data_IF_592142437757
#
_entry.id   IF_592142437757
#
_cell.length_a   1.000
_cell.length_b   1.000
_cell.length_c   1.000
_cell.angle_alpha   90.00
_cell.angle_beta   90.00
_cell.angle_gamma   90.00
#
_symmetry.space_group_name_H-M   'P 1'
#
loop_
_entity.id
_entity.type
_entity.pdbx_description
1 polymer ?
#
# COMPACT_ATOMS: atom_id res chain seq x y z
N UNK A 1 37.01 -52.33 58.92
CA UNK A 1 35.83 -52.33 57.81
C UNK A 1 37.03 -52.74 56.29
N UNK A 2 36.69 -53.80 56.17
CA UNK A 2 36.63 -54.94 54.86
C UNK A 2 36.01 -54.38 53.98
N UNK A 3 36.02 -54.13 52.60
CA UNK A 3 36.93 -55.15 51.66
C UNK A 3 36.91 -54.70 50.01
N UNK A 4 37.91 -54.52 49.95
CA UNK A 4 37.75 -55.13 48.19
C UNK A 4 37.32 -55.03 46.81
N UNK A 5 37.36 -54.25 45.95
CA UNK A 5 38.01 -54.19 44.58
C UNK A 5 37.37 -55.51 43.48
N UNK A 6 37.58 -55.22 42.29
CA UNK A 6 37.87 -56.10 41.06
C UNK A 6 35.68 -55.97 40.93
N UNK A 7 35.41 -55.55 39.60
CA UNK A 7 36.37 -55.93 38.05
C UNK A 7 35.39 -57.19 37.68
N UNK A 8 34.97 -57.22 36.95
CA UNK A 8 34.40 -58.21 35.39
C UNK A 8 33.59 -59.52 36.32
N UNK A 9 32.09 -59.17 35.34
CA UNK A 9 31.25 -60.99 35.01
C UNK A 9 30.87 -60.37 33.68
N UNK A 10 31.07 -61.01 32.83
CA UNK A 10 30.67 -60.94 31.54
C UNK A 10 29.06 -62.10 31.55
N UNK A 11 28.01 -61.60 30.30
CA UNK A 11 26.98 -62.46 30.48
C UNK A 11 25.74 -61.92 29.91
N UNK A 12 25.42 -61.52 28.37
CA UNK A 12 24.39 -62.40 27.60
C UNK A 12 22.54 -62.60 28.25
N UNK A 13 22.24 -61.87 27.87
CA UNK A 13 20.68 -62.19 26.85
C UNK A 13 19.98 -61.04 26.14
N UNK A 14 19.62 -61.37 25.23
CA UNK A 14 19.07 -60.42 24.68
C UNK A 14 17.31 -60.67 24.66
N UNK A 15 16.29 -59.48 24.97
CA UNK A 15 15.15 -60.21 24.34
C UNK A 15 14.39 -58.77 24.35
N UNK A 16 13.43 -58.85 23.07
CA UNK A 16 12.91 -57.27 22.28
C UNK A 16 11.55 -57.44 22.42
N UNK A 17 10.55 -56.59 22.96
CA UNK A 17 9.43 -56.41 22.99
C UNK A 17 9.36 -55.57 23.82
N UNK A 18 8.33 -54.39 23.75
CA UNK A 18 7.15 -54.03 22.27
C UNK A 18 6.70 -52.89 23.29
N UNK A 19 5.90 -51.95 21.93
CA UNK A 19 5.64 -50.78 22.06
C UNK A 19 4.90 -50.15 23.60
N UNK A 20 5.28 -49.04 24.30
CA UNK A 20 4.37 -47.94 24.22
C UNK A 20 3.52 -47.52 25.29
N UNK A 21 3.69 -46.71 26.36
CA UNK A 21 2.91 -46.55 27.98
C UNK A 21 1.91 -45.97 27.06
N UNK A 22 0.77 -46.27 28.31
CA UNK A 22 -0.27 -45.25 28.28
C UNK A 22 -0.97 -44.43 29.24
N UNK A 23 -1.77 -43.12 28.83
CA UNK A 23 -2.80 -42.42 29.58
C UNK A 23 -1.81 -41.34 29.76
N UNK A 24 -2.37 -39.90 29.75
CA UNK A 24 -3.30 -39.30 30.18
C UNK A 24 -3.84 -38.03 29.27
N UNK A 25 -5.78 -38.37 29.20
CA UNK A 25 -6.51 -37.25 28.44
C UNK A 25 -6.37 -35.72 29.76
N UNK A 26 -6.36 -34.25 29.00
CA UNK A 26 -6.83 -33.36 29.20
C UNK A 26 -7.45 -32.84 28.31
N UNK A 27 -9.08 -32.52 28.27
CA UNK A 27 -9.90 -32.19 27.59
C UNK A 27 -10.04 -30.09 27.69
N UNK A 28 -9.69 -29.86 26.67
CA UNK A 28 -9.84 -28.44 25.92
C UNK A 28 -10.67 -27.39 26.55
N UNK A 29 -10.97 -26.32 25.63
CA UNK A 29 -11.54 -25.35 25.69
C UNK A 29 -11.74 -25.14 24.25
N UNK A 30 -13.08 -25.43 23.49
CA UNK A 30 -13.11 -25.40 21.72
C UNK A 30 -12.59 -24.07 20.98
N UNK A 31 -11.43 -24.29 20.25
CA UNK A 31 -11.29 -23.14 19.44
C UNK A 31 -12.45 -22.63 18.81
N UNK A 32 -13.05 -21.36 18.67
CA UNK A 32 -13.63 -21.08 17.59
C UNK A 32 -13.46 -21.66 15.97
N UNK A 33 -13.75 -22.57 15.07
CA UNK A 33 -13.42 -22.75 13.97
C UNK A 33 -14.22 -21.65 12.79
N UNK A 34 -13.16 -20.20 12.59
CA UNK A 34 -13.72 -20.16 11.67
C UNK A 34 -13.24 -20.57 10.31
N UNK A 35 -14.30 -20.82 9.97
CA UNK A 35 -14.38 -21.70 8.30
C UNK A 35 -13.84 -20.17 7.69
N UNK A 36 -13.02 -19.31 7.55
CA UNK A 36 -12.26 -18.48 6.71
C UNK A 36 -12.33 -19.55 5.10
N UNK A 37 -13.45 -19.11 4.59
CA UNK A 37 -13.61 -19.63 2.84
C UNK A 37 -12.25 -18.93 2.08
N UNK A 38 -11.72 -19.75 1.54
CA UNK A 38 -10.25 -19.22 1.40
C UNK A 38 -10.31 -18.77 0.03
N UNK A 39 -11.46 -18.05 -0.22
CA UNK A 39 -11.40 -17.22 -1.58
C UNK A 39 -10.68 -16.61 -1.90
N UNK A 40 -9.33 -17.57 -2.69
CA UNK A 40 -8.09 -17.64 -3.56
C UNK A 40 -8.72 -16.45 -4.75
N UNK A 41 -8.69 -15.28 -4.27
CA UNK A 41 -8.27 -14.16 -5.63
C UNK A 41 -6.45 -13.93 -5.11
N UNK A 42 -6.18 -14.50 -5.70
CA UNK A 42 -4.32 -14.12 -5.31
C UNK A 42 -4.39 -13.25 -6.17
N UNK A 43 -4.34 -12.01 -5.43
CA UNK A 43 -4.13 -11.30 -5.80
C UNK A 43 -1.88 -10.95 -6.50
N UNK A 44 -2.59 -10.92 -7.72
CA UNK A 44 -1.25 -11.48 -8.61
C UNK A 44 0.25 -10.51 -8.02
N UNK A 45 0.79 -10.97 -7.66
CA UNK A 45 2.31 -10.35 -7.18
C UNK A 45 2.92 -9.67 -8.46
N UNK A 46 2.94 -8.27 -8.85
CA UNK A 46 3.44 -7.75 -9.60
C UNK A 46 4.38 -8.31 -9.76
N UNK A 47 5.06 -8.98 -11.11
CA UNK A 47 6.09 -9.49 -11.68
C UNK A 47 6.93 -8.21 -12.65
N UNK A 48 7.91 -8.95 -12.23
CA UNK A 48 9.01 -7.47 -12.09
C UNK A 48 8.82 -6.81 -13.66
N UNK A 49 8.83 -5.75 -14.44
CA UNK A 49 8.91 -4.60 -15.13
C UNK A 49 9.56 -5.01 -16.02
N UNK A 50 8.62 -6.06 -17.26
CA UNK A 50 9.20 -6.54 -18.29
C UNK A 50 9.98 -5.29 -19.13
N UNK A 51 10.12 -4.38 -18.78
CA UNK A 51 10.63 -3.27 -19.42
C UNK A 51 10.65 -1.95 -18.89
N UNK A 52 11.12 -0.42 -19.18
CA UNK A 52 11.19 0.69 -18.28
C UNK A 52 9.76 1.26 -18.50
N UNK A 53 9.14 2.18 -17.81
CA UNK A 53 7.74 2.71 -17.98
C UNK A 53 8.38 4.03 -18.50
N UNK A 54 7.13 4.42 -19.29
CA UNK A 54 7.12 5.71 -20.29
C UNK A 54 6.41 6.82 -19.55
N UNK A 55 7.64 8.13 -19.54
CA UNK A 55 7.02 8.97 -18.46
C UNK A 55 7.44 10.48 -20.01
N UNK A 56 6.58 10.65 -19.88
CA UNK A 56 6.11 12.58 -20.79
C UNK A 56 6.28 13.46 -19.80
N UNK A 57 6.77 14.17 -19.63
CA UNK A 57 7.18 15.07 -18.78
C UNK A 57 6.66 16.79 -19.66
N UNK A 58 6.02 17.28 -18.39
CA UNK A 58 5.11 18.88 -19.29
C UNK A 58 5.74 19.59 -18.07
N UNK A 59 6.11 20.73 -18.24
CA UNK A 59 5.85 22.01 -17.22
C UNK A 59 4.83 22.77 -17.66
N UNK A 60 4.00 22.91 -16.45
CA UNK A 60 2.49 23.52 -16.57
C UNK A 60 1.63 24.07 -15.31
N UNK A 61 0.64 24.47 -15.27
CA UNK A 61 -0.04 24.87 -13.98
C UNK A 61 -0.77 23.93 -13.19
N UNK A 62 -0.44 22.97 -12.23
CA UNK A 62 -1.01 22.56 -11.63
C UNK A 62 -2.41 22.06 -11.04
N UNK A 63 -3.37 21.20 -11.41
CA UNK A 63 -4.84 21.20 -11.73
C UNK A 63 -4.97 21.62 -10.14
N UNK A 64 -6.11 22.49 -10.58
CA UNK A 64 -6.98 23.30 -9.40
C UNK A 64 -8.02 22.40 -8.57
N UNK A 65 -8.20 21.54 -7.50
CA UNK A 65 -8.69 20.91 -6.85
C UNK A 65 -9.43 21.26 -5.20
N UNK A 66 -10.27 20.98 -4.68
CA UNK A 66 -10.93 21.15 -3.08
C UNK A 66 -10.93 19.43 -2.85
N UNK A 67 -9.66 19.34 -2.13
CA UNK A 67 -9.76 17.21 -1.61
C UNK A 67 -9.99 17.52 -0.34
N UNK A 68 -10.79 16.18 -0.61
CA UNK A 68 -11.05 15.78 1.03
C UNK A 68 -10.41 14.39 0.97
N UNK A 69 -9.63 14.28 2.59
CA UNK A 69 -8.28 13.55 2.86
C UNK A 69 -8.86 12.64 4.00
N UNK A 70 -7.84 12.05 3.74
CA UNK A 70 -7.21 11.03 4.95
C UNK A 70 -5.71 11.11 5.05
N UNK A 71 -5.31 11.05 6.42
CA UNK A 71 -3.97 10.16 6.94
C UNK A 71 -4.03 9.09 7.00
N UNK A 72 -3.48 8.30 6.54
CA UNK A 72 -3.02 6.59 7.51
C UNK A 72 -1.82 6.79 7.55
N UNK A 73 -1.33 5.34 7.87
CA UNK A 73 0.32 4.45 7.82
C UNK A 73 -0.32 3.16 7.56
N UNK A 74 1.13 2.54 7.07
CA UNK A 74 0.99 1.24 6.57
C UNK A 74 2.82 0.78 6.88
N UNK A 75 2.80 -0.52 7.27
CA UNK A 75 3.63 -1.28 7.40
C UNK A 75 4.67 -2.19 6.49
N UNK A 76 3.91 -1.80 5.07
CA UNK A 76 4.35 -2.10 3.94
C UNK A 76 3.48 -1.57 2.73
N UNK A 77 4.45 -1.65 1.39
CA UNK A 77 3.46 -1.09 -0.07
C UNK A 77 2.29 -2.12 -0.15
N UNK A 78 2.57 -3.39 0.15
CA UNK A 78 1.20 -3.99 -0.07
C UNK A 78 -0.01 -3.32 1.18
N UNK A 79 0.38 -2.94 2.04
CA UNK A 79 -0.70 -2.90 3.19
C UNK A 79 -1.06 -1.04 2.51
N UNK A 80 -0.07 -0.53 1.92
CA UNK A 80 -0.86 0.89 1.25
C UNK A 80 -1.65 0.66 0.28
N UNK A 81 -1.22 -0.25 -0.69
CA UNK A 81 -2.85 -0.48 -1.41
C UNK A 81 -4.02 -0.96 -1.68
N UNK A 82 -3.69 -1.91 -0.16
CA UNK A 82 -5.01 -1.86 0.54
C UNK A 82 -6.10 -1.00 1.60
N UNK A 83 -5.35 0.23 2.14
CA UNK A 83 -5.24 1.02 2.42
C UNK A 83 -5.93 2.06 1.50
N UNK A 84 -5.57 2.51 0.66
CA UNK A 84 -5.77 3.37 -0.35
C UNK A 84 -6.94 3.18 -1.24
N UNK A 85 -7.27 1.29 -1.37
CA UNK A 85 -8.30 0.79 -1.95
C UNK A 85 -9.57 1.47 -1.19
N UNK A 86 -9.53 1.22 0.30
CA UNK A 86 -10.60 1.51 1.13
C UNK A 86 -10.80 3.05 1.36
N UNK A 87 -9.71 3.72 1.28
CA UNK A 87 -9.63 5.23 1.36
C UNK A 87 -10.79 5.39 -0.08
N UNK A 88 -10.65 5.31 -1.25
CA UNK A 88 -10.77 6.26 -2.23
C UNK A 88 -12.65 4.98 -2.41
N UNK A 89 -12.53 4.11 -2.13
CA UNK A 89 -13.72 2.97 -2.37
C UNK A 89 -15.08 2.91 -1.33
N UNK A 90 -14.82 3.17 -0.32
CA UNK A 90 -15.15 2.89 0.55
C UNK A 90 -15.29 4.48 1.67
N UNK A 91 -14.28 4.82 2.51
CA UNK A 91 -14.20 5.72 3.38
C UNK A 91 -14.29 7.11 2.80
N UNK A 92 -13.81 8.05 1.86
CA UNK A 92 -14.23 8.75 1.43
C UNK A 92 -15.22 9.32 0.75
N UNK A 93 -16.10 8.65 -0.07
CA UNK A 93 -17.01 8.93 -0.73
C UNK A 93 -18.41 8.21 0.42
N UNK A 94 -18.07 7.93 1.30
CA UNK A 94 -19.19 7.53 2.88
C UNK A 94 -19.41 8.73 3.13
N UNK A 95 -18.08 9.54 3.02
CA UNK A 95 -18.26 11.13 3.92
C UNK A 95 -18.62 11.96 2.79
N UNK A 96 -18.41 11.67 1.74
CA UNK A 96 -19.14 12.86 0.48
C UNK A 96 -19.99 12.80 0.18
N UNK A 97 -21.13 11.54 0.32
CA UNK A 97 -22.58 11.47 0.31
C UNK A 97 -22.67 12.03 1.48
N UNK A 98 -22.76 11.69 2.67
CA UNK A 98 -23.43 12.28 3.63
C UNK A 98 -23.49 13.92 4.04
N UNK A 99 -22.18 14.37 2.95
CA UNK A 99 -22.27 16.02 3.11
C UNK A 99 -22.89 16.35 1.55
N UNK A 100 -23.66 15.68 0.60
CA UNK A 100 -24.09 16.20 -0.50
C UNK A 100 -22.76 16.67 -1.20
N UNK A 101 -21.55 15.75 -1.39
CA UNK A 101 -20.23 16.33 -2.36
C UNK A 101 -20.73 15.36 -3.74
N UNK A 102 -20.25 16.39 -4.23
CA UNK A 102 -19.53 15.31 -5.86
C UNK A 102 -18.36 15.19 -6.14
N UNK A 103 -17.71 13.76 -6.27
CA UNK A 103 -16.15 13.37 -6.46
C UNK A 103 -16.20 14.28 -7.82
N UNK A 104 -15.68 15.42 -8.25
CA UNK A 104 -14.97 15.93 -9.32
C UNK A 104 -13.93 15.85 -10.11
N UNK A 105 -13.25 14.52 -9.70
CA UNK A 105 -11.28 14.07 -10.14
C UNK A 105 -11.36 13.05 -9.70
N UNK A 106 -9.75 12.49 -10.47
CA UNK A 106 -9.25 11.52 -10.02
C UNK A 106 -8.66 11.35 -8.75
N UNK A 107 -8.38 9.63 -8.00
CA UNK A 107 -7.48 9.75 -6.52
C UNK A 107 -6.32 10.64 -6.89
N UNK A 108 -6.05 11.17 -5.09
CA UNK A 108 -5.03 11.50 -4.80
C UNK A 108 -4.26 11.00 -3.93
N UNK A 109 -2.70 10.74 -4.01
CA UNK A 109 -1.82 10.52 -2.94
C UNK A 109 -0.97 11.34 -2.58
N UNK A 110 -0.55 11.28 -1.35
CA UNK A 110 0.97 12.17 -1.09
C UNK A 110 1.31 10.73 -0.15
N UNK A 111 3.15 10.91 -0.56
CA UNK A 111 3.75 9.98 0.71
C UNK A 111 4.78 10.95 1.32
N UNK A 112 4.96 10.43 2.69
CA UNK A 112 5.29 11.26 3.70
C UNK A 112 6.89 10.45 4.11
N UNK A 113 7.05 9.41 3.41
CA UNK A 113 8.14 8.79 4.08
C UNK A 113 7.94 7.49 3.17
N UNK A 114 9.74 7.14 2.97
CA UNK A 114 10.10 5.99 2.26
C UNK A 114 10.31 4.80 2.91
N UNK A 115 10.32 5.06 3.81
CA UNK A 115 10.45 4.27 4.80
C UNK A 115 9.22 3.43 5.79
N UNK A 116 9.26 1.89 6.26
CA UNK A 116 8.78 2.02 7.49
C UNK A 116 8.26 2.47 8.68
N UNK A 117 7.34 2.65 9.31
CA UNK A 117 6.15 3.15 9.05
C UNK A 117 6.10 4.11 7.92
N UNK A 118 5.20 3.47 7.28
CA UNK A 118 5.04 4.49 5.69
C UNK A 118 3.90 5.63 5.70
N UNK A 119 4.46 6.85 5.87
CA UNK A 119 3.27 8.10 6.01
C UNK A 119 2.38 8.33 4.74
N UNK A 120 1.39 8.32 4.55
CA UNK A 120 0.46 8.58 3.58
C UNK A 120 -1.25 9.77 3.67
N UNK A 121 -0.75 9.89 2.71
CA UNK A 121 -2.35 11.09 2.62
C UNK A 121 -3.21 10.59 1.32
N UNK A 122 -4.48 10.30 1.70
CA UNK A 122 -5.25 9.80 0.10
C UNK A 122 -6.78 10.72 0.19
N UNK A 123 -6.75 11.22 -0.65
CA UNK A 123 -7.76 12.06 -1.11
C UNK A 123 -8.29 11.82 -2.42
N UNK A 124 -10.24 12.34 -2.36
CA UNK A 124 -10.99 12.97 -3.51
C UNK A 124 -10.82 14.09 -4.15
N UNK A 125 -11.10 14.83 -5.02
CA UNK A 125 -11.79 15.99 -5.39
C UNK A 125 -12.90 16.01 -5.02
N UNK A 126 -13.60 16.96 -4.58
CA UNK A 126 -14.82 17.63 -4.51
C UNK A 126 -15.22 19.04 -4.95
N UNK A 127 -16.50 18.82 -5.29
CA UNK A 127 -17.11 20.27 -5.70
C UNK A 127 -16.92 21.30 -4.64
N UNK A 128 -16.90 21.14 -3.61
CA UNK A 128 -16.84 22.64 -2.53
C UNK A 128 -16.75 21.78 -1.14
N UNK A 129 -16.15 22.78 -0.44
CA UNK A 129 -15.51 22.19 0.90
C UNK A 129 -17.06 21.52 1.89
N UNK A 130 -17.07 20.14 2.66
CA UNK A 130 -17.82 19.62 3.36
C UNK A 130 -18.19 20.92 4.52
N UNK A 131 -19.67 20.88 4.40
CA UNK A 131 -19.97 21.50 5.86
C UNK A 131 -19.70 20.86 7.31
N UNK A 132 -19.76 19.31 7.44
CA UNK A 132 -18.79 18.77 8.24
C UNK A 132 -18.11 17.97 8.48
N UNK A 133 -17.18 17.72 8.93
CA UNK A 133 -16.17 17.54 8.81
C UNK A 133 -15.79 16.00 9.85
N UNK A 134 -15.74 14.33 9.46
CA UNK A 134 -16.11 13.72 10.67
C UNK A 134 -14.39 13.59 11.05
N UNK A 135 -14.02 13.27 12.58
CA UNK A 135 -13.00 12.97 13.30
C UNK A 135 -11.60 11.79 12.04
N UNK A 136 -10.76 12.62 11.75
CA UNK A 136 -9.79 11.50 10.76
C UNK A 136 -10.05 12.03 9.44
N UNK A 137 -10.64 13.11 8.80
CA UNK A 137 -10.89 13.51 7.85
C UNK A 137 -10.08 14.63 7.65
N UNK A 138 -9.86 15.33 6.71
CA UNK A 138 -9.31 16.80 6.46
C UNK A 138 -9.42 17.23 4.56
N UNK A 139 -9.38 18.65 4.61
CA UNK A 139 -9.58 19.37 3.73
C UNK A 139 -8.46 20.46 3.15
N UNK A 140 -8.57 20.16 1.98
CA UNK A 140 -6.77 21.20 1.45
C UNK A 140 -7.38 21.95 0.12
N UNK A 141 -6.90 22.86 -0.51
CA UNK A 141 -6.99 23.15 -1.63
C UNK A 141 -5.44 22.92 -2.56
N UNK A 142 -5.91 22.47 -3.29
CA UNK A 142 -3.93 22.45 -4.00
C UNK A 142 -4.17 22.92 -5.36
N UNK A 143 -3.23 22.88 -6.27
CA UNK A 143 -3.36 23.43 -7.77
C UNK A 143 -3.08 25.08 -7.51
N UNK A 144 -3.25 25.64 -8.98
CA UNK A 144 -2.64 27.17 -9.20
C UNK A 144 -1.30 27.40 -9.59
N UNK A 145 -0.22 27.01 -8.55
CA UNK A 145 1.07 27.06 -9.03
C UNK A 145 1.49 26.75 -9.88
N UNK A 146 2.79 26.78 -10.59
CA UNK A 146 3.89 26.48 -11.69
C UNK A 146 3.77 24.46 -11.01
N UNK A 147 3.78 23.77 -12.08
CA UNK A 147 4.65 22.10 -11.42
C UNK A 147 5.07 21.49 -12.54
N UNK A 148 5.81 20.41 -12.43
CA UNK A 148 5.89 19.60 -13.79
C UNK A 148 5.43 18.65 -12.83
N UNK A 149 4.64 17.59 -14.43
CA UNK A 149 3.80 16.95 -14.32
C UNK A 149 4.52 15.58 -15.22
N UNK A 150 4.66 14.70 -14.68
CA UNK A 150 5.03 13.48 -15.18
C UNK A 150 4.29 12.38 -15.54
N UNK A 151 3.72 12.63 -16.44
CA UNK A 151 2.72 11.25 -16.93
C UNK A 151 3.35 10.00 -17.13
N UNK A 152 3.15 9.10 -16.16
CA UNK A 152 3.67 7.93 -15.95
C UNK A 152 3.16 6.56 -16.39
N UNK A 153 3.58 6.02 -17.17
CA UNK A 153 2.91 4.65 -17.29
C UNK A 153 3.73 3.26 -17.39
N UNK A 154 3.39 2.95 -16.14
CA UNK A 154 3.95 1.30 -16.15
C UNK A 154 3.13 1.14 -14.13
N UNK A 155 4.35 0.07 -13.90
CA UNK A 155 4.07 -1.05 -12.63
C UNK A 155 4.05 0.36 -11.28
N UNK A 156 3.00 0.18 -10.78
CA UNK A 156 3.47 1.39 -9.40
C UNK A 156 4.65 1.28 -8.31
N UNK A 157 5.03 0.13 -8.65
CA UNK A 157 6.44 -0.23 -7.93
C UNK A 157 7.80 0.52 -8.65
N UNK A 158 7.72 1.34 -9.94
CA UNK A 158 8.50 2.06 -10.71
C UNK A 158 8.11 3.38 -10.94
N UNK A 159 6.99 3.68 -9.83
CA UNK A 159 6.66 5.35 -9.68
C UNK A 159 8.00 5.93 -9.67
N UNK A 160 9.28 5.58 -8.57
CA UNK A 160 10.22 6.11 -8.29
C UNK A 160 11.08 6.76 -9.31
N UNK A 161 10.45 6.25 -10.36
CA UNK A 161 11.49 6.28 -11.56
C UNK A 161 11.16 7.83 -12.27
N UNK A 162 9.54 8.39 -12.02
CA UNK A 162 9.36 9.44 -12.58
C UNK A 162 9.43 10.68 -11.54
N UNK A 163 9.46 10.48 -10.06
CA UNK A 163 10.28 11.22 -8.88
C UNK A 163 11.80 11.82 -9.30
N UNK A 164 12.76 10.40 -10.18
CA UNK A 164 14.00 10.95 -10.29
C UNK A 164 13.81 11.79 -11.10
N UNK A 165 13.67 11.73 -12.74
CA UNK A 165 12.85 12.66 -13.47
C UNK A 165 13.15 13.72 -13.43
N UNK A 166 11.96 14.13 -12.44
CA UNK A 166 11.82 15.13 -12.18
C UNK A 166 12.54 15.95 -11.12
N UNK A 167 13.67 15.39 -10.49
CA UNK A 167 13.91 15.69 -9.66
C UNK A 167 15.49 16.66 -10.31
N UNK A 168 16.01 15.46 -11.12
CA UNK A 168 16.84 16.30 -12.24
C UNK A 168 16.30 17.38 -12.79
N UNK A 169 14.80 17.24 -13.28
CA UNK A 169 14.50 18.47 -14.29
C UNK A 169 14.52 19.39 -13.69
N UNK A 170 14.22 19.49 -12.05
CA UNK A 170 14.03 20.66 -11.26
C UNK A 170 15.57 21.63 -11.32
N UNK A 171 16.40 20.76 -10.96
CA UNK A 171 17.75 20.96 -10.70
C UNK A 171 18.44 21.65 -11.89
N UNK A 172 18.19 20.85 -12.81
CA UNK A 172 18.90 21.56 -13.96
C UNK A 172 18.46 22.48 -14.12
N UNK A 173 17.07 23.41 -13.87
CA UNK A 173 16.33 24.75 -14.36
C UNK A 173 16.57 25.35 -13.31
N UNK A 174 17.26 24.98 -12.30
CA UNK A 174 17.52 25.76 -10.62
C UNK A 174 16.31 25.98 -9.96
N UNK A 175 15.43 25.49 -10.20
CA UNK A 175 13.70 25.73 -9.79
C UNK A 175 13.66 24.84 -8.08
N UNK A 176 12.85 25.15 -7.46
CA UNK A 176 13.03 24.66 -6.45
C UNK A 176 11.15 24.29 -5.63
N UNK A 177 11.00 22.78 -5.33
CA UNK A 177 9.92 22.24 -4.47
C UNK A 177 9.40 23.54 -4.13
N UNK A 178 8.06 23.57 -4.46
CA UNK A 178 7.22 24.36 -3.58
C UNK A 178 6.12 23.81 -2.59
N UNK A 179 6.15 22.41 -2.73
CA UNK A 179 5.40 21.24 -1.80
C UNK A 179 5.99 19.86 -1.80
N UNK A 180 4.80 19.54 -1.30
CA UNK A 180 5.26 17.59 -1.27
C UNK A 180 4.73 17.41 -2.60
N UNK A 181 5.70 16.67 -3.19
CA UNK A 181 4.97 15.96 -4.51
C UNK A 181 4.03 15.29 -4.24
N UNK A 182 3.16 14.75 -5.08
CA UNK A 182 1.67 13.75 -5.09
C UNK A 182 1.67 13.54 -6.00
N UNK A 183 0.85 11.89 -6.14
CA UNK A 183 0.18 11.67 -7.33
C UNK A 183 -1.21 11.63 -7.68
N UNK A 184 -1.44 11.91 -8.92
CA UNK A 184 -2.75 11.31 -9.40
C UNK A 184 -3.07 10.11 -10.15
N UNK A 185 -4.15 9.70 -10.00
CA UNK A 185 -4.52 8.04 -10.28
C UNK A 185 -5.29 8.10 -11.53
N UNK A 186 -4.74 9.19 -12.85
CA UNK A 186 -5.78 9.39 -13.81
C UNK A 186 -6.48 8.33 -14.28
N UNK A 187 -6.23 7.38 -14.55
CA UNK A 187 -6.71 6.03 -15.25
C UNK A 187 -7.16 5.08 -13.72
N UNK A 188 -8.06 4.67 -13.89
CA UNK A 188 -8.79 3.62 -13.00
C UNK A 188 -7.58 2.23 -13.44
N UNK A 189 -6.94 1.42 -12.68
CA UNK A 189 -5.83 0.53 -12.89
C UNK A 189 -6.78 -0.85 -13.21
N UNK A 190 -8.10 -1.28 -13.22
CA UNK A 190 -9.07 -2.11 -12.77
C UNK A 190 -10.43 -1.95 -13.80
N UNK A 191 -10.57 -2.63 -14.56
CA UNK A 191 -11.57 -2.61 -15.56
C UNK A 191 -12.93 -2.98 -14.71
N UNK A 192 -13.74 -2.53 -15.82
CA UNK A 192 -15.84 -2.89 -15.29
C UNK A 192 -15.93 -4.26 -15.12
N UNK A 193 -14.66 -5.12 -15.36
CA UNK A 193 -15.11 -6.36 -14.37
C UNK A 193 -14.14 -6.95 -14.09
N UNK A 194 -13.56 -5.84 -12.92
CA UNK A 194 -12.39 -5.98 -12.09
C UNK A 194 -11.00 -6.82 -12.39
N UNK A 195 -11.33 -6.79 -13.67
CA UNK A 195 -9.57 -7.38 -14.12
C UNK A 195 -8.21 -6.08 -14.65
N UNK A 196 -7.08 -6.51 -13.67
CA UNK A 196 -5.95 -5.62 -13.57
C UNK A 196 -6.05 -5.29 -15.28
N UNK A 197 -5.68 -3.88 -15.63
CA UNK A 197 -5.19 -3.27 -16.88
C UNK A 197 -3.84 -3.56 -17.00
N UNK A 198 -3.34 -3.63 -18.18
CA UNK A 198 -2.07 -3.21 -18.60
C UNK A 198 -1.17 -2.06 -17.90
N UNK A 199 -0.60 -2.17 -17.14
CA UNK A 199 0.24 -1.01 -16.24
C UNK A 199 0.91 0.17 -16.93
N UNK A 200 1.02 -0.29 -18.52
CA UNK A 200 1.37 0.98 -19.85
C UNK A 200 0.69 1.15 -20.19
N UNK A 201 -0.87 1.10 -19.37
CA UNK A 201 -2.05 1.62 -20.33
C UNK A 201 -3.00 2.40 -19.10
N UNK A 202 -2.23 2.70 -17.97
CA UNK A 202 -2.46 3.52 -16.74
C UNK A 202 -1.23 4.16 -16.40
N UNK A 203 -2.87 5.55 -16.81
CA UNK A 203 -1.81 6.72 -16.40
C UNK A 203 -2.00 6.82 -14.58
N UNK A 204 -0.37 7.15 -14.16
CA UNK A 204 -0.25 8.35 -12.84
C UNK A 204 0.32 9.09 -13.60
N UNK A 205 -0.41 10.50 -12.80
CA UNK A 205 0.21 11.91 -12.55
C UNK A 205 1.48 12.08 -11.70
N UNK A 206 2.55 11.80 -11.55
CA UNK A 206 3.56 12.71 -10.94
C UNK A 206 3.50 13.95 -10.33
N UNK A 207 3.35 15.22 -9.66
CA UNK A 207 3.31 16.32 -9.79
C UNK A 207 3.96 17.06 -8.83
N UNK A 208 5.21 17.70 -9.43
CA UNK A 208 6.46 18.49 -8.45
C UNK A 208 5.58 20.02 -8.67
N UNK A 209 5.21 20.61 -7.14
CA UNK A 209 4.85 21.82 -7.52
C UNK A 209 5.80 22.56 -7.05
N UNK A 210 6.27 23.84 -8.10
CA UNK A 210 7.75 24.60 -7.71
C UNK A 210 7.41 25.95 -7.79
N UNK A 211 8.84 26.84 -7.47
CA UNK A 211 8.35 28.21 -7.24
C UNK A 211 10.16 28.21 -8.05
#
# INVERSE_FOLDING_TARGET
MRLIRCLIVFGLLCSTFSCKDDKKTEIKPDEPKINVRKDTAKLKKETQPSRSPIINVVDTTAPKYIILYIKDTAASSERISQKLATAYGVRIPDVAKKNKLKITGPPVAWYRSNKAPFYFEAGLPVDKKPAKLPKGFYVKNIGGEPALIAHFYGPYSSTFVGYEVLTEWLKDQKKTRSGLPYEIYVTDPVDNNGQMLDPYKVQTDIVFPYK
#
